data_IF_850401219210
#
_entry.id   IF_850401219210
#
_cell.length_a   1.000
_cell.length_b   1.000
_cell.length_c   1.000
_cell.angle_alpha   90.00
_cell.angle_beta   90.00
_cell.angle_gamma   90.00
#
_symmetry.space_group_name_H-M   'P 1'
#
loop_
_entity.id
_entity.type
_entity.pdbx_description
1 polymer ?
#
# COMPACT_ATOMS: atom_id res chain seq x y z
N UNK A 1 1.31 -18.86 1.53
CA UNK A 1 2.07 -17.71 2.45
C UNK A 1 0.87 -16.73 1.69
N UNK A 2 0.65 -15.59 3.18
CA UNK A 2 0.09 -14.54 2.97
C UNK A 2 0.74 -13.51 3.29
N UNK A 3 -0.04 -12.23 2.75
CA UNK A 3 0.62 -10.84 3.41
C UNK A 3 -0.75 -9.84 3.72
N UNK A 4 -0.88 -9.43 5.06
CA UNK A 4 -2.08 -8.73 5.39
C UNK A 4 -1.91 -7.20 5.96
N UNK A 5 -2.16 -6.31 5.17
CA UNK A 5 -1.78 -5.12 5.27
C UNK A 5 -2.64 -4.15 6.29
N UNK A 6 -2.36 -3.74 6.95
CA UNK A 6 -3.02 -3.09 8.00
C UNK A 6 -3.03 -1.21 7.65
N UNK A 7 -4.40 -0.82 6.85
CA UNK A 7 -4.07 0.91 6.74
C UNK A 7 -5.48 1.29 7.59
N UNK A 8 -4.90 2.58 7.07
CA UNK A 8 -6.02 3.62 8.29
C UNK A 8 -5.22 5.12 8.66
N UNK A 9 -6.08 5.77 9.00
CA UNK A 9 -5.51 7.46 9.62
C UNK A 9 -5.01 6.86 10.82
N UNK A 10 -4.49 7.93 10.70
CA UNK A 10 -3.09 8.24 12.00
C UNK A 10 -3.90 7.94 13.23
N UNK A 11 -3.45 6.98 14.76
CA UNK A 11 -3.90 6.75 15.80
C UNK A 11 -5.66 6.01 15.84
N UNK A 12 -6.01 5.30 14.74
CA UNK A 12 -7.29 4.35 14.96
C UNK A 12 -7.02 3.20 15.62
N UNK A 13 -5.53 3.09 15.27
CA UNK A 13 -4.96 1.48 16.23
C UNK A 13 -4.32 0.31 15.34
N UNK A 14 -4.15 1.03 13.87
CA UNK A 14 -3.73 0.18 13.02
C UNK A 14 -2.64 -0.82 13.56
N UNK A 15 -1.77 -0.36 14.23
CA UNK A 15 -0.20 -0.98 15.22
C UNK A 15 -1.24 -2.20 15.79
N UNK A 16 -1.99 -2.19 16.91
CA UNK A 16 -2.57 -2.34 17.66
C UNK A 16 -3.66 -3.76 17.62
N UNK A 17 -4.14 -3.46 16.30
CA UNK A 17 -4.86 -4.81 15.37
C UNK A 17 -4.27 -5.51 14.81
N UNK A 18 -2.88 -4.93 14.28
CA UNK A 18 -2.25 -5.61 13.56
C UNK A 18 -1.55 -6.35 14.24
N UNK A 19 -0.83 -6.05 15.66
CA UNK A 19 -0.19 -6.83 16.55
C UNK A 19 -1.30 -8.30 17.11
N UNK A 20 -2.21 -8.03 17.46
CA UNK A 20 -2.97 -8.53 18.05
C UNK A 20 -3.92 -9.87 16.49
N UNK A 21 -3.87 -9.87 15.83
CA UNK A 21 -4.00 -10.79 14.63
C UNK A 21 -2.73 -11.56 14.16
N UNK A 22 -1.68 -10.60 14.20
CA UNK A 22 -0.42 -11.67 14.34
C UNK A 22 -0.19 -12.54 15.77
N UNK A 23 -0.61 -12.44 16.70
CA UNK A 23 -0.65 -13.24 17.63
C UNK A 23 -1.71 -14.09 17.55
N UNK A 24 -3.04 -13.83 16.83
CA UNK A 24 -4.36 -15.04 16.70
C UNK A 24 -3.58 -15.74 16.01
N UNK A 25 -2.84 -15.25 14.54
CA UNK A 25 -2.54 -16.36 13.71
C UNK A 25 -1.30 -17.33 14.28
N UNK A 26 -0.58 -16.70 15.21
CA UNK A 26 0.41 -17.61 16.15
C UNK A 26 0.04 -19.08 16.40
N UNK A 27 -1.04 -18.02 17.40
CA UNK A 27 -1.76 -18.96 18.30
C UNK A 27 -2.75 -20.12 17.62
N UNK A 28 -3.11 -20.04 16.49
CA UNK A 28 -3.69 -21.45 15.83
C UNK A 28 -2.45 -21.92 14.78
N UNK A 29 -1.19 -21.74 15.36
CA UNK A 29 -0.22 -22.66 14.74
C UNK A 29 0.45 -22.18 13.45
N UNK A 30 -0.07 -20.83 12.63
CA UNK A 30 0.93 -20.09 11.92
C UNK A 30 2.10 -19.87 12.37
N UNK A 31 3.19 -19.39 11.62
CA UNK A 31 4.62 -18.92 11.76
C UNK A 31 3.91 -17.52 11.07
N UNK A 32 4.37 -16.63 12.03
CA UNK A 32 3.92 -15.07 11.55
C UNK A 32 5.14 -14.14 11.83
N UNK A 33 5.36 -13.09 10.85
CA UNK A 33 6.05 -12.29 11.04
C UNK A 33 4.99 -10.75 11.00
N UNK A 34 5.29 -9.65 11.84
CA UNK A 34 4.41 -8.96 11.69
C UNK A 34 5.85 -7.60 11.90
N UNK A 35 5.73 -6.82 10.86
CA UNK A 35 6.57 -5.42 10.42
C UNK A 35 6.02 -4.40 10.21
N UNK A 36 6.66 -3.12 10.86
CA UNK A 36 5.83 -1.98 10.98
C UNK A 36 6.57 -1.15 9.95
N UNK A 37 6.28 -0.23 9.24
CA UNK A 37 6.63 0.52 8.34
C UNK A 37 6.47 1.38 8.50
N UNK A 38 5.68 2.26 9.89
CA UNK A 38 5.29 3.27 10.53
C UNK A 38 6.71 3.41 11.16
N UNK A 39 7.23 4.99 10.91
CA UNK A 39 8.49 5.79 11.46
C UNK A 39 8.39 6.05 13.28
N UNK A 40 7.45 5.80 13.90
CA UNK A 40 6.89 5.98 14.82
C UNK A 40 7.17 5.17 15.86
N UNK A 41 7.77 3.73 15.63
CA UNK A 41 7.83 2.61 16.81
C UNK A 41 7.22 2.42 17.62
N UNK A 42 5.78 2.57 17.04
CA UNK A 42 4.79 2.27 17.96
C UNK A 42 4.96 0.28 18.31
N UNK A 43 5.33 -0.14 16.74
CA UNK A 43 5.03 -1.95 17.21
C UNK A 43 6.01 -2.75 18.53
N UNK A 44 6.85 -1.92 18.74
CA UNK A 44 7.65 -2.05 20.08
C UNK A 44 6.93 -1.97 21.12
N UNK A 45 5.89 -1.17 21.52
CA UNK A 45 5.22 -0.25 22.39
C UNK A 45 4.16 -1.06 22.29
N UNK A 46 3.82 -1.16 21.26
CA UNK A 46 2.06 -2.13 21.40
C UNK A 46 2.60 -3.68 22.02
N UNK A 47 3.38 -4.49 21.96
CA UNK A 47 3.99 -6.15 22.15
C UNK A 47 4.72 -5.46 23.66
N UNK A 48 4.78 -4.59 24.42
CA UNK A 48 5.93 -3.99 25.37
C UNK A 48 7.42 -5.02 25.23
N UNK A 49 8.08 -4.64 23.84
CA UNK A 49 9.44 -5.38 23.83
C UNK A 49 10.07 -4.45 22.62
N UNK A 50 11.39 -4.39 23.30
CA UNK A 50 12.28 -3.90 22.28
C UNK A 50 12.52 -4.54 20.97
N UNK A 51 12.36 -3.39 19.92
CA UNK A 51 12.45 -4.55 18.67
C UNK A 51 13.49 -3.42 17.43
N UNK A 52 14.24 -4.41 16.76
CA UNK A 52 14.83 -3.74 15.96
C UNK A 52 14.40 -4.04 14.50
N UNK A 53 15.22 -4.04 13.96
CA UNK A 53 15.48 -4.67 12.01
C UNK A 53 15.65 -5.80 11.98
N UNK A 54 16.63 -6.58 12.81
CA UNK A 54 15.82 -8.08 13.30
C UNK A 54 15.15 -8.88 13.68
N UNK A 55 13.96 -9.67 12.88
CA UNK A 55 12.84 -10.36 13.46
C UNK A 55 12.95 -10.75 14.87
N UNK A 56 12.89 -10.16 15.88
CA UNK A 56 12.36 -10.83 17.60
C UNK A 56 11.12 -11.57 18.00
N UNK A 57 11.61 -13.32 18.58
CA UNK A 57 10.68 -14.13 18.53
C UNK A 57 9.56 -13.49 20.21
N UNK A 58 8.35 -12.62 19.95
CA UNK A 58 7.74 -12.29 20.89
C UNK A 58 6.73 -12.93 21.33
N UNK A 59 6.26 -13.68 20.79
CA UNK A 59 5.31 -14.46 20.95
C UNK A 59 5.54 -16.55 20.58
N UNK A 60 5.24 -17.59 21.18
CA UNK A 60 5.63 -18.56 20.35
C UNK A 60 5.42 -18.46 18.99
N UNK A 61 5.98 -18.53 17.81
CA UNK A 61 5.60 -18.54 16.31
C UNK A 61 5.31 -17.26 15.90
N UNK A 62 5.12 -16.14 16.58
CA UNK A 62 5.37 -14.86 16.17
C UNK A 62 6.23 -14.10 16.31
N UNK A 63 6.72 -13.30 15.70
CA UNK A 63 8.09 -12.48 15.19
C UNK A 63 7.45 -11.37 14.95
N UNK A 64 7.98 -10.56 15.39
CA UNK A 64 7.76 -8.62 15.45
C UNK A 64 9.36 -8.26 14.98
N UNK A 65 9.27 -7.30 13.70
CA UNK A 65 10.64 -6.56 13.62
C UNK A 65 9.99 -4.91 12.88
N UNK A 66 10.87 -4.00 13.22
CA UNK A 66 11.18 -2.69 13.01
C UNK A 66 11.69 -2.00 12.23
N UNK A 67 11.27 -1.18 11.30
CA UNK A 67 12.70 -1.45 10.08
C UNK A 67 13.05 -0.05 10.37
N UNK A 68 14.50 -0.27 10.26
CA UNK A 68 15.35 1.23 10.35
C UNK A 68 15.67 1.22 8.69
N UNK A 69 14.66 1.78 7.79
CA UNK A 69 14.82 2.38 6.31
C UNK A 69 16.02 2.85 6.18
N UNK A 70 16.99 3.59 7.10
CA UNK A 70 18.08 4.09 6.67
C UNK A 70 19.03 3.38 6.39
N UNK A 71 19.50 2.10 7.14
CA UNK A 71 20.26 1.10 7.14
C UNK A 71 19.96 0.57 5.28
N UNK A 72 18.83 0.22 4.90
CA UNK A 72 18.54 -0.40 3.69
C UNK A 72 18.30 0.89 2.55
N UNK A 73 18.51 1.95 2.81
CA UNK A 73 18.22 3.52 1.95
C UNK A 73 19.88 3.48 1.33
N UNK A 74 20.85 3.12 2.28
CA UNK A 74 22.43 3.40 2.05
C UNK A 74 22.66 2.44 1.03
N UNK A 75 22.09 0.89 0.87
CA UNK A 75 22.56 0.05 0.42
C UNK A 75 21.91 -0.36 -0.89
N UNK A 76 20.61 0.26 -1.24
CA UNK A 76 19.92 0.30 -2.52
C UNK A 76 20.39 1.69 -3.10
N UNK A 77 20.09 2.85 -2.20
CA UNK A 77 19.99 4.04 -3.29
C UNK A 77 21.47 4.76 -2.74
N UNK A 78 22.34 4.54 -2.19
CA UNK A 78 23.57 4.92 -1.34
C UNK A 78 24.75 5.56 -3.32
N UNK A 79 24.52 4.76 -3.80
CA UNK A 79 25.58 5.16 -5.68
C UNK A 79 24.71 6.24 -5.73
N UNK A 80 22.98 5.91 -5.90
CA UNK A 80 22.02 6.99 -6.70
C UNK A 80 22.35 8.33 -6.10
N UNK A 81 22.32 8.41 -4.21
CA UNK A 81 22.63 9.69 -3.46
C UNK A 81 24.04 9.92 -4.04
N UNK A 82 25.16 9.42 -3.96
CA UNK A 82 26.40 10.03 -4.21
C UNK A 82 26.34 10.77 -5.40
N UNK A 83 26.11 10.25 -6.52
CA UNK A 83 25.71 10.74 -7.77
C UNK A 83 25.18 12.07 -7.78
N UNK A 84 23.60 12.41 -6.93
CA UNK A 84 22.92 13.16 -7.09
C UNK A 84 24.05 14.67 -6.01
N UNK A 85 24.08 14.04 -4.97
CA UNK A 85 25.19 15.09 -4.16
C UNK A 85 26.62 15.68 -5.30
N UNK A 86 27.02 15.07 -5.92
CA UNK A 86 28.05 15.53 -6.92
C UNK A 86 27.64 16.40 -7.75
N UNK A 87 26.47 16.29 -8.35
CA UNK A 87 25.64 16.73 -9.60
C UNK A 87 25.04 18.36 -8.27
N UNK A 88 24.88 18.49 -7.42
CA UNK A 88 24.35 19.37 -6.95
C UNK A 88 25.73 20.53 -6.12
N UNK A 89 26.89 19.42 -5.78
CA UNK A 89 28.10 20.24 -5.81
C UNK A 89 28.51 20.87 -7.05
N UNK A 90 28.64 20.54 -8.03
CA UNK A 90 29.12 21.04 -9.40
C UNK A 90 28.33 22.02 -9.47
N UNK A 91 26.38 21.76 -9.19
CA UNK A 91 25.67 23.26 -9.23
C UNK A 91 26.20 24.48 -8.23
N UNK A 92 26.98 23.88 -7.31
CA UNK A 92 27.68 25.61 -6.52
C UNK A 92 26.53 25.22 -5.32
N UNK A 93 25.40 24.16 -4.83
CA UNK A 93 25.00 23.99 -3.66
C UNK A 93 25.57 23.68 -2.76
N UNK A 94 25.69 24.49 -1.25
CA UNK A 94 26.70 24.44 -0.19
C UNK A 94 26.20 22.74 0.53
N UNK A 95 27.16 21.94 0.68
CA UNK A 95 26.70 20.68 0.92
C UNK A 95 25.65 20.23 2.51
N UNK A 96 25.35 21.47 3.09
CA UNK A 96 24.40 20.93 3.70
C UNK A 96 23.35 20.83 3.15
N UNK A 97 22.75 21.40 2.50
CA UNK A 97 21.39 22.22 0.95
C UNK A 97 21.99 21.24 0.58
N UNK A 98 22.97 20.68 0.26
CA UNK A 98 22.83 19.29 -0.45
C UNK A 98 22.24 17.92 -0.13
N UNK A 99 22.95 17.66 0.98
CA UNK A 99 22.31 16.67 1.84
C UNK A 99 20.96 16.53 1.96
N UNK A 100 19.85 17.79 1.99
CA UNK A 100 18.82 18.21 2.69
C UNK A 100 17.92 17.83 1.33
N UNK A 101 18.60 18.11 0.03
CA UNK A 101 17.68 18.06 -1.08
C UNK A 101 17.75 16.81 -1.65
N UNK A 102 18.94 15.64 -1.35
CA UNK A 102 19.30 14.31 -1.33
C UNK A 102 18.23 13.87 -0.74
N UNK A 103 17.55 14.14 -0.15
CA UNK A 103 16.76 13.29 0.84
C UNK A 103 15.45 13.69 0.40
N UNK A 104 15.18 12.28 -0.38
CA UNK A 104 13.70 11.68 -0.76
C UNK A 104 12.43 11.41 -0.33
N UNK A 105 11.53 12.35 0.12
CA UNK A 105 10.30 12.08 1.05
C UNK A 105 9.42 11.01 0.92
N UNK A 106 9.62 10.47 1.75
CA UNK A 106 8.82 8.76 1.51
C UNK A 106 9.71 7.28 0.58
N UNK A 107 11.21 7.92 0.98
CA UNK A 107 11.92 6.74 0.61
C UNK A 107 11.72 5.43 1.64
N UNK A 108 12.07 5.97 3.10
CA UNK A 108 11.75 5.41 3.99
C UNK A 108 10.54 3.90 3.92
N UNK A 109 9.65 4.51 4.06
CA UNK A 109 8.29 4.00 4.04
C UNK A 109 8.47 3.21 2.46
N UNK A 110 8.97 3.03 1.40
CA UNK A 110 9.29 2.43 0.22
C UNK A 110 10.44 1.43 0.44
N UNK A 111 11.39 1.65 1.32
CA UNK A 111 12.18 0.55 1.26
C UNK A 111 11.57 -0.79 2.73
N UNK A 112 10.54 -0.05 3.51
CA UNK A 112 9.45 -0.78 4.42
C UNK A 112 9.09 -2.02 3.31
N UNK A 113 8.25 -1.76 2.62
CA UNK A 113 7.79 -2.65 1.59
C UNK A 113 8.72 -3.33 0.28
N UNK A 114 10.07 -2.82 0.57
CA UNK A 114 10.92 -3.80 -0.03
C UNK A 114 11.20 -5.20 0.92
N UNK A 115 11.63 -4.84 1.99
CA UNK A 115 11.46 -5.86 3.13
C UNK A 115 10.72 -6.79 3.40
N UNK A 116 9.29 -6.68 2.81
CA UNK A 116 7.75 -7.07 2.95
C UNK A 116 8.26 -8.10 1.62
N UNK A 117 8.60 -7.76 0.71
CA UNK A 117 8.96 -8.82 -0.64
C UNK A 117 10.10 -9.64 0.13
N UNK A 118 10.92 -9.31 0.70
CA UNK A 118 11.97 -10.15 1.05
C UNK A 118 11.95 -11.14 2.33
N UNK A 119 10.83 -10.85 2.89
CA UNK A 119 10.43 -11.91 4.01
C UNK A 119 9.76 -12.96 3.47
N UNK A 120 8.89 -11.94 2.18
CA UNK A 120 8.05 -13.57 1.50
C UNK A 120 8.83 -14.14 0.75
N UNK A 121 9.83 -13.89 0.14
CA UNK A 121 10.74 -14.65 -0.87
C UNK A 121 11.45 -15.26 -0.05
N UNK A 122 11.94 -14.84 1.36
CA UNK A 122 12.33 -16.05 2.23
C UNK A 122 12.04 -17.18 2.73
N UNK A 123 10.65 -17.44 2.46
CA UNK A 123 10.13 -18.99 3.11
C UNK A 123 9.70 -19.17 4.21
N UNK A 124 10.22 -18.59 5.12
CA UNK A 124 10.48 -18.89 6.49
C UNK A 124 8.94 -18.63 7.37
N UNK A 125 8.29 -17.90 6.46
CA UNK A 125 6.82 -17.38 7.16
C UNK A 125 5.54 -17.70 6.47
N UNK A 126 4.43 -18.24 7.52
CA UNK A 126 3.42 -18.57 6.65
C UNK A 126 2.55 -17.61 7.04
N UNK A 127 3.05 -16.09 7.19
CA UNK A 127 1.88 -14.90 7.15
C UNK A 127 3.32 -14.12 7.59
N UNK A 128 3.02 -13.03 6.53
CA UNK A 128 3.66 -11.41 6.61
C UNK A 128 2.12 -10.34 7.60
N UNK A 129 2.69 -9.89 8.32
CA UNK A 129 1.36 -8.87 8.81
C UNK A 129 2.12 -7.51 8.79
N UNK A 130 1.58 -6.48 7.87
CA UNK A 130 1.81 -4.99 7.67
C UNK A 130 1.34 -3.73 8.31
N UNK A 131 2.11 -3.51 9.58
CA UNK A 131 1.01 -1.92 10.03
C UNK A 131 1.84 -1.19 9.13
N UNK A 132 0.86 -0.77 8.29
CA UNK A 132 1.26 0.61 7.47
C UNK A 132 1.70 1.79 8.10
N UNK A 133 2.28 2.62 7.24
CA UNK A 133 2.26 4.00 7.78
C UNK A 133 0.61 4.47 7.62
N UNK A 134 0.35 6.07 7.95
CA UNK A 134 -0.98 6.33 7.54
C UNK A 134 -1.77 6.61 5.99
N UNK A 135 -3.04 6.63 5.71
CA UNK A 135 -3.13 6.32 4.34
C UNK A 135 -2.59 7.31 3.42
N UNK A 136 -2.72 7.92 3.15
CA UNK A 136 -2.46 8.96 2.05
C UNK A 136 -0.63 8.52 1.86
N UNK A 137 0.21 8.66 2.61
CA UNK A 137 1.91 7.94 2.10
C UNK A 137 1.30 6.10 1.67
N UNK A 138 0.67 5.18 2.06
CA UNK A 138 0.55 4.19 1.68
C UNK A 138 0.39 3.82 0.24
N UNK A 139 -0.77 4.86 -0.21
CA UNK A 139 -1.25 4.92 -1.02
C UNK A 139 -0.04 5.67 -2.55
N UNK A 140 0.26 6.77 -1.91
CA UNK A 140 1.31 7.06 -2.36
C UNK A 140 2.85 6.17 -2.95
N UNK A 141 2.91 5.56 -1.90
CA UNK A 141 4.07 4.56 -2.37
C UNK A 141 3.25 3.35 -3.11
N UNK A 142 2.15 2.81 -2.97
CA UNK A 142 1.65 2.12 -3.69
C UNK A 142 1.79 2.36 -5.07
N UNK A 143 1.58 3.43 -5.21
CA UNK A 143 1.54 4.01 -6.51
C UNK A 143 3.36 4.15 -7.60
N UNK A 144 4.08 4.63 -6.73
CA UNK A 144 5.22 4.78 -6.86
C UNK A 144 5.54 3.93 -8.37
N UNK A 145 5.24 2.17 -8.19
CA UNK A 145 5.99 1.69 -8.89
C UNK A 145 5.88 1.81 -9.88
N UNK A 146 4.20 2.39 -10.42
CA UNK A 146 3.60 2.21 -11.61
C UNK A 146 4.36 3.53 -12.35
N UNK A 147 4.34 4.74 -11.89
CA UNK A 147 5.10 5.93 -12.22
C UNK A 147 6.56 5.50 -12.78
N UNK A 148 7.42 5.10 -12.23
CA UNK A 148 9.07 4.83 -12.51
C UNK A 148 8.86 4.07 -13.40
N UNK A 149 7.81 2.79 -13.40
CA UNK A 149 8.27 2.16 -14.44
C UNK A 149 7.74 2.49 -16.27
N UNK A 150 6.92 3.61 -16.02
CA UNK A 150 6.59 4.59 -17.57
C UNK A 150 7.75 4.88 -17.80
N UNK A 151 8.55 5.28 -16.62
CA UNK A 151 10.52 6.34 -16.84
C UNK A 151 11.21 5.47 -17.14
N UNK A 152 11.45 3.96 -17.08
CA UNK A 152 12.29 2.76 -16.74
C UNK A 152 11.99 2.64 -18.01
N UNK A 153 11.17 2.28 -18.88
CA UNK A 153 10.64 1.33 -20.00
C UNK A 153 10.81 2.55 -21.10
N UNK A 154 10.47 3.69 -21.11
CA UNK A 154 10.33 4.86 -22.52
C UNK A 154 12.24 5.81 -22.47
N UNK A 155 12.28 6.18 -20.82
CA UNK A 155 13.55 7.29 -21.12
C UNK A 155 14.68 6.67 -20.69
N UNK A 156 14.60 5.79 -19.47
CA UNK A 156 15.99 4.98 -18.98
C UNK A 156 16.59 4.48 -20.16
N UNK A 157 15.95 2.85 -21.19
CA UNK A 157 17.11 3.19 -22.12
C UNK A 157 17.48 4.04 -22.88
N UNK A 158 17.10 5.32 -23.30
CA UNK A 158 17.76 6.19 -23.96
C UNK A 158 18.69 7.22 -23.07
N UNK A 159 18.39 7.62 -22.15
CA UNK A 159 19.26 8.63 -21.16
C UNK A 159 20.43 7.64 -21.11
N UNK A 160 20.24 6.26 -20.81
CA UNK A 160 21.39 5.32 -20.64
C UNK A 160 22.36 5.43 -21.98
N UNK A 161 21.73 5.24 -23.15
CA UNK A 161 22.61 5.15 -24.30
C UNK A 161 23.44 6.82 -24.73
N UNK A 162 22.26 8.04 -24.58
CA UNK A 162 22.92 8.91 -24.50
C UNK A 162 23.94 9.39 -24.02
N UNK A 163 23.84 8.89 -22.38
CA UNK A 163 24.85 9.06 -20.99
C UNK A 163 26.38 8.45 -21.75
N UNK A 164 26.18 7.09 -22.13
CA UNK A 164 27.68 6.35 -22.70
C UNK A 164 28.19 7.10 -23.73
N UNK A 165 27.35 7.79 -24.59
CA UNK A 165 27.65 8.21 -26.37
C UNK A 165 28.62 9.88 -25.95
N UNK A 166 27.53 10.25 -25.44
CA UNK A 166 28.05 11.63 -25.25
C UNK A 166 28.58 12.49 -23.70
N UNK A 167 28.57 11.29 -22.65
CA UNK A 167 29.03 11.58 -21.07
C UNK A 167 31.01 12.10 -21.06
N UNK A 168 31.59 10.99 -21.87
CA UNK A 168 32.96 11.47 -22.08
C UNK A 168 33.03 12.23 -22.80
N UNK A 169 32.36 13.03 -23.87
CA UNK A 169 32.82 14.25 -24.35
C UNK A 169 32.34 15.67 -23.42
N UNK A 170 31.50 15.28 -22.79
CA UNK A 170 30.31 16.37 -22.27
C UNK A 170 31.69 16.66 -20.77
N UNK A 171 31.72 15.42 -20.23
CA UNK A 171 33.03 15.23 -18.92
C UNK A 171 34.25 16.18 -19.19
N UNK A 172 34.74 16.04 -19.99
CA UNK A 172 35.68 16.84 -20.78
C UNK A 172 35.67 17.95 -21.24
N UNK A 173 34.90 18.65 -21.22
CA UNK A 173 34.49 19.86 -21.81
C UNK A 173 34.21 20.65 -21.04
N UNK A 174 33.35 20.52 -19.91
CA UNK A 174 32.29 20.60 -18.92
C UNK A 174 33.11 19.56 -17.79
N UNK A 175 33.36 19.82 -16.24
CA UNK A 175 33.32 19.39 -15.05
C UNK A 175 31.85 18.63 -14.59
N UNK A 176 30.51 18.64 -15.42
CA UNK A 176 29.28 18.41 -15.19
C UNK A 176 29.37 16.51 -14.71
N UNK A 177 29.11 15.85 -13.08
CA UNK A 177 29.21 14.64 -13.21
C UNK A 177 28.30 14.47 -14.19
N UNK A 178 28.11 13.31 -15.02
CA UNK A 178 27.79 12.65 -15.86
C UNK A 178 27.24 11.12 -15.20
N UNK A 179 26.15 11.02 -14.92
CA UNK A 179 25.94 9.54 -14.46
C UNK A 179 26.38 7.98 -15.38
N UNK A 180 27.11 7.09 -14.62
CA UNK A 180 27.69 6.21 -15.17
C UNK A 180 26.89 5.06 -15.16
N UNK A 181 27.77 3.58 -15.77
CA UNK A 181 26.63 2.34 -15.48
C UNK A 181 26.34 2.13 -14.34
N UNK A 182 26.98 2.68 -13.29
CA UNK A 182 26.61 1.88 -11.59
C UNK A 182 25.63 2.60 -11.63
N UNK A 183 25.56 4.06 -11.38
CA UNK A 183 24.30 4.39 -11.52
C UNK A 183 23.13 4.49 -12.16
N UNK A 184 23.27 3.96 -13.50
CA UNK A 184 21.89 3.43 -13.97
C UNK A 184 21.71 2.25 -13.76
N UNK A 185 22.63 1.20 -13.55
CA UNK A 185 22.25 -0.11 -12.54
C UNK A 185 21.74 -0.09 -11.33
N UNK A 186 22.30 0.79 -9.87
CA UNK A 186 21.50 1.07 -8.78
C UNK A 186 20.51 1.46 -9.39
N UNK A 187 19.83 2.45 -10.13
CA UNK A 187 18.51 2.53 -10.92
C UNK A 187 17.61 1.29 -11.14
N UNK A 188 18.40 0.42 -12.21
CA UNK A 188 17.59 -0.68 -12.35
C UNK A 188 17.34 -1.62 -10.94
N UNK A 189 18.25 -2.07 -10.38
CA UNK A 189 18.11 -2.87 -9.15
C UNK A 189 16.99 -2.26 -8.33
N UNK A 190 17.04 -1.00 -7.83
CA UNK A 190 15.92 -0.48 -7.28
C UNK A 190 14.44 -0.42 -7.77
N UNK A 191 14.37 -0.35 -9.19
CA UNK A 191 13.11 -0.19 -10.05
C UNK A 191 12.76 -1.55 -9.84
N UNK A 192 13.49 -2.66 -9.74
CA UNK A 192 13.22 -4.16 -10.14
C UNK A 192 12.97 -4.74 -8.88
N UNK A 193 13.22 -4.23 -7.91
CA UNK A 193 12.48 -4.05 -6.48
C UNK A 193 11.36 -3.93 -6.25
N UNK A 194 11.11 -2.43 -6.47
CA UNK A 194 9.62 -2.04 -6.70
C UNK A 194 8.77 -2.91 -6.95
N UNK A 195 9.50 -3.17 -8.38
CA UNK A 195 8.27 -3.94 -9.28
C UNK A 195 7.95 -5.74 -8.85
N UNK A 196 8.76 -5.94 -7.71
CA UNK A 196 8.81 -6.96 -7.50
C UNK A 196 7.90 -7.10 -6.18
N UNK A 197 8.11 -5.68 -5.35
CA UNK A 197 6.90 -5.59 -4.12
C UNK A 197 6.15 -4.95 -4.69
N UNK A 198 5.52 -4.51 -6.24
CA UNK A 198 4.17 -4.25 -6.63
C UNK A 198 3.42 -5.67 -6.92
N UNK A 199 4.10 -6.52 -7.77
CA UNK A 199 4.04 -8.19 -7.75
C UNK A 199 3.37 -8.69 -6.83
N UNK A 200 3.63 -9.13 -5.32
CA UNK A 200 3.25 -9.25 -4.82
C UNK A 200 2.59 -8.98 -3.75
N UNK A 201 1.95 -7.23 -3.63
CA UNK A 201 0.99 -6.53 -3.28
C UNK A 201 -0.22 -6.66 -3.66
N UNK A 202 -0.18 -6.34 -5.31
CA UNK A 202 -1.27 -6.45 -6.38
C UNK A 202 -1.58 -8.29 -6.21
N UNK A 203 -1.36 -9.10 -5.76
CA UNK A 203 -1.83 -10.58 -6.19
C UNK A 203 -2.73 -10.28 -5.19
N UNK A 204 -4.27 -10.87 -5.18
CA UNK A 204 -5.13 -11.03 -4.79
C UNK A 204 -5.05 -12.09 -4.00
N UNK A 205 -4.56 -13.26 -4.22
CA UNK A 205 -4.14 -14.35 -3.85
C UNK A 205 -3.43 -14.86 -2.22
N UNK A 206 -2.21 -13.69 -2.45
CA UNK A 206 -1.11 -13.04 -1.54
C UNK A 206 -1.38 -12.49 -0.55
N UNK A 207 -2.31 -11.11 -0.81
CA UNK A 207 -2.19 -10.45 -0.52
C UNK A 207 -3.33 -9.76 -0.45
N UNK A 208 -4.00 -9.13 0.83
CA UNK A 208 -5.12 -8.58 1.54
C UNK A 208 -4.73 -7.42 2.42
N UNK A 209 -5.41 -6.21 1.70
CA UNK A 209 -5.58 -4.68 2.96
C UNK A 209 -7.10 -4.61 3.70
N UNK A 210 -6.78 -4.36 5.10
CA UNK A 210 -7.92 -4.02 6.04
C UNK A 210 -7.57 -2.65 6.10
N UNK A 211 -9.30 -2.31 6.44
CA UNK A 211 -9.19 -0.59 6.85
C UNK A 211 -9.67 -0.98 8.16
N UNK A 212 -8.96 -0.03 9.15
CA UNK A 212 -9.09 0.29 10.39
C UNK A 212 -9.24 1.50 10.60
N UNK A 213 -10.59 1.75 11.21
CA UNK A 213 -11.55 2.68 11.39
C UNK A 213 -12.03 3.00 12.09
N UNK A 214 -11.83 3.99 13.01
CA UNK A 214 -13.01 4.48 14.26
C UNK A 214 -14.30 4.79 13.76
N UNK A 215 -14.98 4.75 14.60
CA UNK A 215 -16.62 4.75 14.27
C UNK A 215 -16.96 6.52 14.47
N UNK A 216 -15.62 7.47 13.79
CA UNK A 216 -16.19 9.12 13.04
C UNK A 216 -16.28 9.56 11.91
N UNK A 217 -16.91 10.22 11.79
CA UNK A 217 -17.18 10.91 10.37
C UNK A 217 -16.04 11.23 9.68
N UNK A 218 -15.38 11.72 10.23
CA UNK A 218 -14.06 12.18 8.94
C UNK A 218 -13.07 11.04 8.82
N UNK A 219 -13.05 9.96 9.81
CA UNK A 219 -12.45 8.43 9.74
C UNK A 219 -13.27 7.99 8.89
N UNK A 220 -14.40 7.31 8.88
CA UNK A 220 -15.23 7.12 7.58
C UNK A 220 -14.90 7.30 6.18
N UNK A 221 -14.98 9.02 6.17
CA UNK A 221 -14.60 9.40 4.91
C UNK A 221 -13.50 9.53 4.33
N UNK A 222 -12.20 9.15 5.65
CA UNK A 222 -10.58 8.97 4.63
C UNK A 222 -11.07 7.34 4.49
N UNK A 223 -11.35 6.39 5.03
CA UNK A 223 -11.38 5.25 4.88
C UNK A 223 -12.29 4.98 3.29
N UNK A 224 -13.59 6.01 3.21
CA UNK A 224 -13.99 5.42 1.87
C UNK A 224 -12.94 6.06 0.38
N UNK A 225 -12.50 7.40 0.94
CA UNK A 225 -11.47 7.56 -0.50
C UNK A 225 -10.27 6.61 -0.19
N UNK A 226 -9.80 5.84 0.86
CA UNK A 226 -8.30 4.74 1.01
C UNK A 226 -8.87 3.70 -0.09
N UNK A 227 -10.10 3.20 0.51
CA UNK A 227 -11.05 1.95 -0.29
C UNK A 227 -10.77 2.16 -1.99
N UNK A 228 -11.56 3.49 -2.05
CA UNK A 228 -11.37 3.47 -3.80
C UNK A 228 -9.85 3.78 -4.41
N UNK A 229 -8.63 4.24 -3.53
CA UNK A 229 -7.78 4.51 -4.17
C UNK A 229 -7.00 3.00 -4.05
N UNK A 230 -6.96 2.38 -3.38
CA UNK A 230 -6.57 1.02 -3.12
C UNK A 230 -7.14 -0.04 -4.42
N UNK A 231 -8.26 0.15 -4.52
CA UNK A 231 -9.03 -0.35 -5.42
C UNK A 231 -8.44 -0.27 -7.42
N UNK A 232 -8.36 1.50 -7.31
CA UNK A 232 -7.49 2.05 -8.34
C UNK A 232 -5.63 0.85 -8.84
N UNK A 233 -5.28 1.31 -7.78
CA UNK A 233 -4.28 0.39 -8.34
C UNK A 233 -3.77 -0.79 -8.13
N UNK A 234 -5.13 -1.43 -7.96
CA UNK A 234 -5.59 -3.12 -8.03
C UNK A 234 -4.99 -3.62 -6.65
N UNK A 235 -5.23 -2.97 -5.74
CA UNK A 235 -4.68 -3.66 -4.15
C UNK A 235 -6.47 -4.38 -3.72
N UNK A 236 -6.55 -5.13 -3.35
CA UNK A 236 -7.63 -6.07 -2.48
C UNK A 236 -7.81 -5.63 -1.59
N UNK A 237 -9.10 -4.65 -0.60
CA UNK A 237 -9.26 -4.94 0.03
C UNK A 237 -10.30 -5.77 0.59
N UNK A 238 -9.75 -6.38 1.38
CA UNK A 238 -11.22 -7.53 2.05
C UNK A 238 -11.90 -7.86 3.16
N UNK A 239 -11.34 -6.86 4.32
CA UNK A 239 -12.26 -6.27 5.47
C UNK A 239 -11.72 -4.97 5.99
N UNK A 240 -13.07 -4.79 7.00
CA UNK A 240 -12.97 -3.43 7.82
C UNK A 240 -12.99 -3.33 9.47
N UNK A 241 -11.99 -3.12 10.12
CA UNK A 241 -12.25 -3.64 11.26
C UNK A 241 -12.41 -1.84 11.73
N UNK A 242 -13.49 -2.17 12.55
CA UNK A 242 -14.20 -0.95 13.69
C UNK A 242 -13.54 -0.91 14.98
N UNK A 243 -12.58 -0.32 15.19
CA UNK A 243 -11.82 -0.53 16.63
C UNK A 243 -12.63 0.80 17.30
N UNK A 244 -12.23 0.77 18.84
CA UNK A 244 -12.69 1.66 19.55
C UNK A 244 -14.30 1.95 19.58
N UNK A 245 -14.88 0.71 19.39
CA UNK A 245 -16.43 0.47 19.85
C UNK A 245 -17.00 0.43 21.33
N UNK A 246 -17.86 1.61 21.88
CA UNK A 246 -18.00 1.50 23.03
C UNK A 246 -18.78 0.71 23.47
N UNK A 247 -18.50 -0.04 24.50
CA UNK A 247 -18.94 -1.29 25.20
C UNK A 247 -20.42 -1.08 25.24
N UNK A 248 -21.62 -2.22 25.34
CA UNK A 248 -22.52 -2.08 25.36
C UNK A 248 -22.68 -2.05 27.03
N UNK A 249 -22.16 -2.52 27.93
CA UNK A 249 -22.66 -2.53 29.64
C UNK A 249 -21.74 -0.84 30.01
N UNK A 250 -21.04 0.07 28.90
CA UNK A 250 -20.57 1.02 29.12
C UNK A 250 -21.14 1.96 29.82
N UNK A 251 -21.41 2.60 31.17
CA UNK A 251 -22.18 3.55 31.86
C UNK A 251 -22.09 5.08 31.50
N UNK A 252 -22.92 5.74 32.18
CA UNK A 252 -22.83 7.55 32.05
C UNK A 252 -23.69 8.51 30.94
N UNK A 253 -24.13 9.19 31.00
CA UNK A 253 -24.74 10.15 30.47
C UNK A 253 -24.49 10.97 28.91
N UNK A 254 -22.98 10.59 28.91
CA UNK A 254 -21.81 11.37 28.05
C UNK A 254 -21.17 10.27 27.74
N UNK A 255 -21.09 8.44 27.65
CA UNK A 255 -21.32 7.42 27.19
C UNK A 255 -22.79 7.11 26.24
N UNK A 256 -23.47 7.23 26.91
CA UNK A 256 -24.76 6.80 26.48
C UNK A 256 -25.40 7.78 24.99
N UNK A 257 -24.68 9.22 24.69
CA UNK A 257 -24.61 10.03 24.01
C UNK A 257 -23.79 9.74 22.94
N UNK A 258 -22.91 9.05 23.01
CA UNK A 258 -21.56 9.12 21.62
C UNK A 258 -21.53 7.53 21.32
N UNK A 259 -22.37 6.37 22.59
CA UNK A 259 -22.39 4.89 21.97
C UNK A 259 -23.60 5.50 20.58
N UNK A 260 -24.94 6.25 21.05
CA UNK A 260 -25.67 6.13 20.02
C UNK A 260 -25.30 6.79 18.48
N UNK A 261 -24.27 7.67 18.85
CA UNK A 261 -23.83 8.38 17.43
C UNK A 261 -23.08 7.80 16.91
N UNK A 262 -21.99 6.33 17.62
CA UNK A 262 -21.09 5.39 17.09
C UNK A 262 -22.33 4.77 16.76
N UNK A 263 -23.39 4.15 16.99
CA UNK A 263 -24.14 3.34 16.33
C UNK A 263 -25.02 3.53 14.72
N UNK A 264 -24.88 4.95 15.06
CA UNK A 264 -24.97 5.27 13.54
C UNK A 264 -24.22 5.42 12.91
N UNK A 265 -22.75 5.39 13.06
CA UNK A 265 -21.35 5.09 12.34
C UNK A 265 -21.24 4.08 11.85
N UNK A 266 -21.54 2.71 12.76
CA UNK A 266 -21.85 1.25 12.73
C UNK A 266 -22.51 1.17 11.46
N UNK A 267 -23.58 1.81 11.31
CA UNK A 267 -24.85 1.07 10.20
C UNK A 267 -24.57 1.83 8.93
N UNK A 268 -24.38 3.39 9.20
CA UNK A 268 -23.35 3.59 7.76
C UNK A 268 -22.25 2.91 7.57
N UNK A 269 -21.04 2.12 8.12
CA UNK A 269 -19.81 1.60 7.89
C UNK A 269 -20.57 0.08 7.02
N UNK A 270 -21.54 -0.17 8.12
CA UNK A 270 -21.66 -1.57 6.97
C UNK A 270 -22.46 -1.87 5.81
N UNK A 271 -23.08 -0.60 5.73
CA UNK A 271 -23.96 -0.31 4.71
C UNK A 271 -23.11 0.27 3.21
N UNK A 272 -21.88 0.90 3.64
CA UNK A 272 -21.19 1.75 2.87
C UNK A 272 -20.14 0.65 1.74
N UNK A 273 -19.52 -0.59 3.09
CA UNK A 273 -18.67 -1.20 2.57
C UNK A 273 -18.89 -2.47 2.33
N UNK A 274 -20.52 -2.59 2.30
CA UNK A 274 -20.85 -4.05 1.44
C UNK A 274 -20.16 -3.82 -0.04
N UNK A 275 -19.84 -5.22 -0.11
CA UNK A 275 -20.17 -6.52 0.68
C UNK A 275 -18.78 -6.76 1.57
N UNK A 276 -18.20 -6.19 2.12
CA UNK A 276 -17.09 -6.56 2.98
C UNK A 276 -17.40 -6.58 4.32
N UNK A 277 -16.61 -8.02 4.84
CA UNK A 277 -17.03 -7.92 6.33
C UNK A 277 -16.48 -7.28 7.12
N UNK A 278 -17.15 -6.42 8.12
CA UNK A 278 -17.15 -5.51 9.47
C UNK A 278 -16.44 -5.99 10.60
N UNK A 279 -15.30 -5.96 10.58
CA UNK A 279 -15.43 -6.86 12.40
C UNK A 279 -14.78 -5.54 13.31
N UNK A 280 -15.64 -5.71 14.87
CA UNK A 280 -15.37 -4.60 15.54
C UNK A 280 -14.78 -4.92 16.78
N UNK A 281 -13.71 -4.07 17.18
CA UNK A 281 -13.40 -4.06 17.97
C UNK A 281 -13.39 -3.36 19.84
N UNK A 282 -13.68 -3.83 20.30
CA UNK A 282 -15.01 -3.03 21.74
C UNK A 282 -13.11 -2.11 22.25
N UNK A 283 -13.55 -0.85 23.04
CA UNK A 283 -12.47 -0.35 23.78
C UNK A 283 -12.52 -0.70 25.35
N UNK A 284 -11.23 -1.32 25.37
CA UNK A 284 -11.02 -2.48 26.04
C UNK A 284 -10.69 -1.48 27.71
N UNK A 285 -11.49 -0.20 27.39
CA UNK A 285 -11.16 0.87 29.15
C UNK A 285 -9.69 0.87 29.45
N UNK A 286 -8.82 0.77 28.77
CA UNK A 286 -7.42 1.18 29.22
C UNK A 286 -6.64 0.79 27.54
N UNK A 287 -5.44 0.83 27.91
CA UNK A 287 -4.19 0.93 26.84
C UNK A 287 -3.92 -0.81 26.43
N UNK A 288 -4.30 -0.99 25.42
CA UNK A 288 -3.87 -2.42 24.79
C UNK A 288 -2.53 -2.79 24.55
N UNK A 289 -1.60 -2.89 25.66
CA UNK A 289 -0.07 -3.30 25.66
C UNK A 289 -0.04 -4.50 26.19
N UNK A 290 0.95 -5.20 25.39
CA UNK A 290 1.74 -6.24 26.22
C UNK A 290 1.08 -7.46 25.43
N UNK A 291 1.66 -9.14 25.58
CA UNK A 291 0.50 -10.36 24.62
C UNK A 291 -0.60 -10.78 25.39
N UNK A 292 -0.98 -10.52 26.55
CA UNK A 292 -2.02 -10.70 27.11
C UNK A 292 -3.16 -9.77 26.70
N UNK A 293 -3.38 -8.52 26.52
CA UNK A 293 -4.30 -7.12 26.59
C UNK A 293 -3.91 -8.02 24.82
N UNK A 294 -3.72 -7.84 24.13
CA UNK A 294 -3.31 -8.19 22.34
C UNK A 294 -3.78 -9.78 22.44
N UNK A 295 -4.06 -10.50 23.12
CA UNK A 295 -4.46 -11.82 22.68
C UNK A 295 -5.84 -11.57 22.91
N UNK A 296 -6.43 -10.74 24.21
CA UNK A 296 -8.14 -10.45 24.39
C UNK A 296 -8.57 -9.97 22.98
N UNK A 297 -7.34 -8.63 22.70
CA UNK A 297 -8.18 -8.17 21.78
C UNK A 297 -8.71 -9.00 20.55
N UNK A 298 -7.55 -9.80 19.71
CA UNK A 298 -7.97 -11.05 19.26
C UNK A 298 -8.63 -11.71 19.03
N UNK A 299 -9.25 -12.49 20.22
CA UNK A 299 -10.05 -13.44 20.46
C UNK A 299 -11.47 -12.78 20.46
N UNK A 300 -11.75 -11.80 20.67
CA UNK A 300 -12.73 -10.63 20.61
C UNK A 300 -13.07 -9.94 19.25
N UNK A 301 -11.74 -9.88 18.61
CA UNK A 301 -11.99 -9.01 17.12
C UNK A 301 -12.06 -10.58 16.11
N UNK A 302 -11.74 -11.61 15.98
CA UNK A 302 -11.50 -12.67 15.37
C UNK A 302 -12.73 -13.81 15.25
N UNK A 303 -12.76 -13.86 16.70
CA UNK A 303 -13.98 -15.20 16.91
C UNK A 303 -13.24 -16.21 16.31
N UNK A 304 -14.50 -16.93 15.88
CA UNK A 304 -13.99 -18.00 14.95
C UNK A 304 -13.76 -17.72 13.42
N UNK A 305 -13.38 -16.94 12.91
CA UNK A 305 -12.79 -16.44 11.97
C UNK A 305 -11.21 -16.22 11.90
N UNK A 306 -10.93 -16.90 10.81
CA UNK A 306 -9.73 -17.31 10.79
C UNK A 306 -9.25 -16.08 10.03
N UNK A 307 -7.95 -15.52 10.34
CA UNK A 307 -7.35 -14.14 9.52
C UNK A 307 -6.82 -14.14 8.83
N UNK A 308 -6.42 -15.73 8.17
CA UNK A 308 -5.47 -15.98 7.32
C UNK A 308 -6.40 -16.10 5.74
N UNK A 309 -7.68 -16.43 6.25
CA UNK A 309 -8.77 -16.99 5.15
C UNK A 309 -8.84 -15.30 4.09
N UNK A 310 -9.12 -15.56 2.51
CA UNK A 310 -9.43 -14.78 1.93
C UNK A 310 -11.32 -14.33 1.95
N UNK A 311 -11.03 -12.92 2.88
CA UNK A 311 -12.45 -13.05 3.46
C UNK A 311 -13.23 -12.42 2.02
N UNK A 312 -13.11 -11.76 1.03
CA UNK A 312 -13.68 -11.16 -0.02
C UNK A 312 -12.82 -12.41 -1.48
N UNK A 313 -13.91 -12.94 -2.32
CA UNK A 313 -12.90 -12.84 -3.44
C UNK A 313 -13.28 -12.13 -4.81
N UNK A 314 -12.78 -11.09 -4.39
CA UNK A 314 -12.97 -9.91 -5.69
C UNK A 314 -11.93 -9.92 -6.17
N UNK A 315 -11.78 -9.09 -7.79
CA UNK A 315 -10.60 -8.65 -7.75
C UNK A 315 -11.40 -7.30 -8.42
N UNK A 316 -10.36 -5.91 -7.61
CA UNK A 316 -10.46 -4.56 -7.94
C UNK A 316 -10.52 -4.69 -9.57
N UNK A 317 -9.59 -5.46 -10.76
CA UNK A 317 -9.51 -5.19 -11.99
C UNK A 317 -9.61 -6.58 -12.82
N UNK A 318 -10.22 -5.99 -13.80
CA UNK A 318 -10.63 -7.41 -14.74
C UNK A 318 -10.99 -7.07 -15.57
N UNK A 319 -10.33 -7.86 -16.98
CA UNK A 319 -10.92 -7.90 -18.13
C UNK A 319 -11.78 -9.19 -18.90
N UNK A 320 -12.97 -8.91 -19.06
CA UNK A 320 -13.83 -9.94 -19.13
C UNK A 320 -14.00 -10.17 -20.77
N UNK A 321 -14.58 -11.15 -21.46
CA UNK A 321 -15.19 -10.87 -22.86
C UNK A 321 -16.56 -10.60 -22.80
N UNK A 322 -17.10 -9.30 -23.24
CA UNK A 322 -18.55 -8.91 -23.72
C UNK A 322 -19.10 -9.74 -24.60
N UNK A 323 -20.48 -8.86 -25.04
CA UNK A 323 -21.25 -9.76 -26.31
C UNK A 323 -20.63 -8.43 -27.30
N UNK A 324 -21.04 -9.60 -28.93
CA UNK A 324 -20.92 -9.42 -29.85
C UNK A 324 -18.87 -9.15 -30.29
N UNK A 325 -18.47 -10.25 -29.50
CA UNK A 325 -16.90 -9.81 -29.53
C UNK A 325 -15.85 -8.86 -28.38
N UNK A 326 -17.06 -7.87 -28.26
CA UNK A 326 -16.13 -6.81 -27.28
C UNK A 326 -15.24 -7.68 -25.73
N UNK A 327 -14.93 -6.50 -25.44
CA UNK A 327 -14.65 -6.98 -24.36
C UNK A 327 -14.44 -5.83 -22.99
N UNK A 328 -14.64 -5.94 -22.04
CA UNK A 328 -15.16 -5.12 -20.79
C UNK A 328 -13.89 -5.28 -20.03
N UNK A 329 -13.05 -4.08 -19.36
CA UNK A 329 -12.24 -3.64 -18.67
C UNK A 329 -13.05 -3.14 -17.32
N UNK A 330 -13.27 -3.85 -16.40
CA UNK A 330 -13.81 -3.70 -15.43
C UNK A 330 -12.86 -2.87 -14.17
N UNK A 331 -13.35 -1.77 -13.49
CA UNK A 331 -12.28 -1.23 -12.47
C UNK A 331 -13.20 -0.89 -11.39
N UNK A 332 -12.76 -1.74 -9.92
CA UNK A 332 -13.58 -1.12 -8.51
C UNK A 332 -13.19 -0.10 -8.54
N UNK A 333 -13.92 0.93 -8.36
CA UNK A 333 -14.35 2.36 -7.88
C UNK A 333 -15.18 2.36 -6.64
N UNK A 334 -15.06 1.82 -5.65
CA UNK A 334 -16.12 2.23 -4.51
C UNK A 334 -16.31 3.53 -3.77
N UNK A 335 -17.07 4.62 -3.79
CA UNK A 335 -17.11 5.72 -3.44
C UNK A 335 -16.65 6.92 -4.47
N UNK A 336 -16.49 6.58 -6.12
CA UNK A 336 -15.78 7.46 -7.12
C UNK A 336 -17.25 8.36 -7.85
N UNK A 337 -17.02 9.30 -7.63
CA UNK A 337 -17.45 10.06 -7.92
C UNK A 337 -17.65 10.48 -10.07
N UNK A 338 -18.24 10.42 -10.50
CA UNK A 338 -18.25 10.65 -12.11
C UNK A 338 -17.99 12.24 -12.38
N UNK A 339 -17.81 13.39 -11.31
CA UNK A 339 -17.29 14.58 -11.55
C UNK A 339 -15.43 14.32 -11.23
N UNK A 340 -15.21 13.58 -10.62
CA UNK A 340 -13.97 13.04 -10.46
C UNK A 340 -13.06 12.32 -11.32
N UNK A 341 -13.90 11.14 -11.98
CA UNK A 341 -13.40 10.66 -12.74
C UNK A 341 -12.69 10.93 -13.96
N UNK A 342 -11.77 11.07 -14.52
CA UNK A 342 -10.64 11.47 -15.93
C UNK A 342 -10.07 9.81 -16.32
N UNK A 343 -10.74 10.10 -17.99
CA UNK A 343 -10.25 8.42 -18.80
C UNK A 343 -9.56 9.44 -19.77
N UNK A 344 -8.65 8.57 -20.20
CA UNK A 344 -8.20 8.89 -21.35
C UNK A 344 -7.23 7.82 -21.75
N UNK A 345 -7.38 8.07 -23.13
CA UNK A 345 -6.09 6.75 -23.96
C UNK A 345 -5.12 7.54 -24.52
N UNK A 346 -3.70 6.45 -24.21
CA UNK A 346 -2.66 7.29 -25.38
C UNK A 346 -2.14 5.63 -25.71
N UNK A 347 -2.05 5.21 -27.26
CA UNK A 347 -1.67 4.16 -27.30
C UNK A 347 -1.95 3.17 -27.15
N UNK A 348 -1.27 2.75 -26.50
CA UNK A 348 -1.87 1.14 -25.62
C UNK A 348 -1.52 1.25 -24.12
N UNK A 349 -1.79 2.78 -23.73
CA UNK A 349 -2.39 3.04 -22.19
C UNK A 349 -3.49 3.42 -22.12
N UNK A 350 -3.83 3.19 -20.97
CA UNK A 350 -5.18 3.74 -20.13
C UNK A 350 -4.94 4.43 -19.43
N UNK A 351 -5.26 5.75 -19.18
CA UNK A 351 -4.96 6.84 -18.34
C UNK A 351 -6.74 6.33 -17.28
N UNK A 352 -6.76 6.43 -15.90
CA UNK A 352 -7.55 6.52 -15.27
C UNK A 352 -7.36 7.10 -13.88
N UNK A 353 -7.94 8.50 -13.75
CA UNK A 353 -7.60 9.17 -12.91
C UNK A 353 -8.91 9.67 -11.74
N UNK A 354 -8.79 9.13 -10.07
CA UNK A 354 -9.95 9.53 -9.51
C UNK A 354 -9.56 10.44 -8.56
N UNK A 355 -9.99 11.69 -9.05
CA UNK A 355 -9.42 13.30 -7.85
C UNK A 355 -8.11 13.34 -8.00
N UNK A 356 -7.46 13.70 -7.11
CA UNK A 356 -5.63 13.61 -7.19
C UNK A 356 -5.00 12.54 -7.57
N UNK A 357 -5.37 11.05 -7.45
CA UNK A 357 -4.53 9.89 -7.84
C UNK A 357 -4.78 9.63 -9.52
N UNK A 358 -3.32 9.14 -10.09
CA UNK A 358 -4.24 9.04 -11.45
C UNK A 358 -3.36 7.22 -11.46
N UNK A 359 -3.82 6.23 -12.54
CA UNK A 359 -3.32 5.11 -12.86
C UNK A 359 -2.98 4.90 -13.96
N UNK A 360 -2.30 4.25 -14.70
CA UNK A 360 -1.50 3.64 -16.14
C UNK A 360 -1.96 2.58 -15.73
N UNK A 361 -2.75 2.20 -16.69
CA UNK A 361 -2.92 0.55 -16.99
C UNK A 361 -2.45 0.64 -18.63
N UNK A 362 -1.52 -0.42 -18.64
CA UNK A 362 -1.43 -1.29 -19.29
C UNK A 362 -2.00 -2.26 -20.17
N UNK A 363 -2.28 -1.69 -21.45
CA UNK A 363 -3.52 -2.62 -21.56
C UNK A 363 -2.97 -3.70 -22.27
N UNK A 364 -3.26 -5.01 -22.43
CA UNK A 364 -3.17 -6.66 -22.84
C UNK A 364 -3.58 -6.66 -24.01
N UNK A 365 -2.82 -7.69 -24.72
CA UNK A 365 -2.69 -7.39 -26.50
C UNK A 365 -4.21 -7.77 -26.96
N UNK A 366 -5.16 -8.29 -26.29
CA UNK A 366 -6.45 -8.29 -26.67
C UNK A 366 -7.14 -7.27 -26.63
N UNK A 367 -6.56 -5.91 -25.98
CA UNK A 367 -7.28 -4.63 -25.87
C UNK A 367 -6.58 -3.50 -26.67
N UNK A 368 -5.28 -4.15 -26.45
CA UNK A 368 -4.39 -2.89 -27.47
C UNK A 368 -5.09 -2.59 -29.03
N UNK A 369 -5.45 -3.42 -29.74
CA UNK A 369 -5.88 -3.06 -30.79
C UNK A 369 -7.33 -3.05 -31.16
N UNK A 370 -7.94 -2.81 -30.16
CA UNK A 370 -9.25 -2.29 -29.86
C UNK A 370 -9.74 -0.80 -29.59
N UNK A 371 -10.62 -0.38 -30.49
CA UNK A 371 -10.94 1.29 -29.65
C UNK A 371 -12.11 0.73 -28.60
N UNK A 372 -12.39 2.21 -27.68
CA UNK A 372 -13.05 2.52 -26.90
C UNK A 372 -14.49 2.87 -27.50
N UNK A 373 -15.25 1.91 -27.27
CA UNK A 373 -16.72 1.96 -27.87
C UNK A 373 -17.67 2.89 -26.81
N UNK A 374 -17.56 2.61 -25.37
CA UNK A 374 -17.97 3.17 -24.46
C UNK A 374 -17.34 3.15 -23.02
N UNK A 375 -17.65 4.19 -22.00
CA UNK A 375 -17.05 3.92 -20.35
C UNK A 375 -18.03 4.79 -19.74
N UNK A 376 -18.57 3.89 -18.64
CA UNK A 376 -19.35 3.91 -17.67
C UNK A 376 -19.07 3.88 -15.98
N UNK A 377 -19.50 4.96 -15.59
CA UNK A 377 -19.41 4.59 -13.99
C UNK A 377 -20.57 4.03 -13.16
N UNK A 378 -21.31 2.93 -12.82
CA UNK A 378 -22.04 2.92 -12.27
C UNK A 378 -21.87 2.31 -10.88
N UNK A 379 -22.84 2.21 -9.94
CA UNK A 379 -22.17 1.72 -8.55
C UNK A 379 -20.91 0.71 -8.04
N UNK A 380 -20.00 2.41 -8.09
CA UNK A 380 -18.76 2.24 -7.66
C UNK A 380 -17.45 1.79 -9.25
N UNK A 381 -18.22 1.04 -10.11
CA UNK A 381 -17.29 0.24 -11.32
C UNK A 381 -17.06 1.52 -12.35
N UNK A 382 -15.90 1.41 -12.45
CA UNK A 382 -15.82 2.03 -13.88
C UNK A 382 -15.69 0.24 -14.88
N UNK A 383 -16.58 0.87 -15.98
CA UNK A 383 -16.70 -0.05 -17.22
C UNK A 383 -16.20 0.19 -18.87
N UNK A 384 -14.95 -0.20 -18.95
CA UNK A 384 -14.48 0.62 -20.27
C UNK A 384 -14.81 -0.80 -21.55
N UNK A 385 -15.73 -0.68 -22.46
CA UNK A 385 -15.58 -1.56 -23.37
C UNK A 385 -14.73 -0.80 -24.74
N UNK A 386 -14.61 -2.26 -25.25
CA UNK A 386 -13.71 -2.71 -26.18
C UNK A 386 -13.99 -2.84 -27.09
N UNK A 387 -14.10 -2.10 -28.53
CA UNK A 387 -14.62 -2.74 -29.25
C UNK A 387 -13.76 -2.76 -31.11
N UNK A 388 -14.00 -3.37 -31.82
CA UNK A 388 -12.79 -3.84 -33.08
C UNK A 388 -13.14 -2.43 -33.79
N UNK A 389 -12.39 -2.12 -33.98
CA UNK A 389 -12.23 -0.75 -34.90
C UNK A 389 -13.04 -0.71 -36.03
N UNK A 390 -13.90 0.11 -36.31
CA UNK A 390 -14.46 0.13 -37.66
C UNK A 390 -14.14 0.31 -39.25
N UNK A 391 -13.27 -0.67 -39.72
CA UNK A 391 -12.90 -0.60 -40.39
C UNK A 391 -13.07 0.60 -41.76
#
# INVERSE_FOLDING_TARGET
MRVLLFTGKGGVGKTTTAAATALQLASQGARVIVTSADPAHSLGDSFGAELGSAPTEVAPRCFAQQLDARERLEESWGEIREWMLEVLDWAGVAAIEAEELAVVPGLDELFALTEVQSLCASGRYDVVVVDCAPTAETVRLLSLPDILGWYMDRLFPASRRLSRVVGPLVSRVTSLPVADDRVFSAAQRFYDQLDAVRHVLADPVTTSARLVVNPERMVIAEARRTYTYLSLFGYQVDAVIVNRVLPAHAEGEWVHGWRRTQLEHLASIEEDFAPLPVFRAEHAGGEVVGIEALGELAATLWGEVDPMDRLVDTRPLKVAKGEHGAFVLSVDLPFAERSELDLTRTGDELYVAVGPHRRNLLLPDSLRRREIGAAALAEGRLEVTFVEPVG
#
